data_IF_483395655572
#
_entry.id   IF_483395655572
#
_cell.length_a   1.000
_cell.length_b   1.000
_cell.length_c   1.000
_cell.angle_alpha   90.00
_cell.angle_beta   90.00
_cell.angle_gamma   90.00
#
_symmetry.space_group_name_H-M   'P 1'
#
loop_
_entity.id
_entity.type
_entity.pdbx_description
1 polymer ?
#
# COMPACT_ATOMS: atom_id res chain seq x y z
N UNK A 1 -0.50 5.54 7.09
CA UNK A 1 0.58 6.00 6.94
C UNK A 1 0.85 7.78 7.03
N UNK A 2 1.94 8.12 7.21
CA UNK A 2 2.35 9.65 7.95
C UNK A 2 2.48 9.89 6.25
N UNK A 3 1.63 10.90 5.62
CA UNK A 3 1.85 11.50 4.50
C UNK A 3 1.44 12.90 4.32
N UNK A 4 1.85 13.52 3.20
CA UNK A 4 1.61 14.76 2.79
C UNK A 4 -0.13 14.76 2.87
N UNK A 5 -0.66 16.09 3.02
CA UNK A 5 -2.30 16.09 2.14
C UNK A 5 -2.53 15.37 1.12
N UNK A 6 -3.49 14.99 0.77
CA UNK A 6 -4.20 15.06 -0.89
C UNK A 6 -4.05 16.16 -1.95
N UNK A 7 -4.35 17.35 -1.19
CA UNK A 7 -4.35 18.54 -2.30
C UNK A 7 -2.81 19.17 -2.12
N UNK A 8 -1.76 18.76 -1.41
CA UNK A 8 -0.41 19.51 -1.51
C UNK A 8 0.15 19.16 -2.61
N UNK A 9 0.69 20.45 -2.99
CA UNK A 9 1.32 20.87 -4.09
C UNK A 9 2.80 19.48 -3.94
N UNK A 10 3.50 19.48 -2.80
CA UNK A 10 4.99 18.68 -2.22
C UNK A 10 4.21 16.83 -2.31
N UNK A 11 4.92 16.25 -3.01
CA UNK A 11 5.03 15.24 -3.10
C UNK A 11 6.06 14.35 -1.93
N UNK A 12 5.97 13.47 -1.03
CA UNK A 12 6.72 12.69 -0.51
C UNK A 12 7.55 11.42 -1.23
N UNK A 13 8.63 11.10 -1.40
CA UNK A 13 9.36 9.56 -1.62
C UNK A 13 8.76 8.70 -0.27
N UNK A 14 8.90 7.68 -0.87
CA UNK A 14 8.59 6.35 0.32
C UNK A 14 9.64 6.42 1.17
N UNK A 15 11.26 6.52 0.91
CA UNK A 15 11.97 7.11 2.61
C UNK A 15 11.26 7.75 2.98
N UNK A 16 10.51 8.99 2.82
CA UNK A 16 10.23 9.99 3.72
C UNK A 16 8.82 10.07 4.34
N UNK A 17 8.00 8.96 3.47
CA UNK A 17 7.20 8.84 4.63
C UNK A 17 7.41 7.51 5.61
N UNK A 18 8.28 6.46 5.40
CA UNK A 18 8.73 5.65 6.11
C UNK A 18 9.33 6.18 7.10
N UNK A 19 10.03 7.26 7.46
CA UNK A 19 10.92 8.00 8.40
C UNK A 19 9.86 8.41 9.25
N UNK A 20 9.14 9.33 8.86
CA UNK A 20 7.75 10.14 9.40
C UNK A 20 6.82 9.03 9.95
N UNK A 21 6.88 8.23 9.55
CA UNK A 21 5.66 7.02 9.92
C UNK A 21 6.40 6.39 11.20
N UNK A 22 7.85 5.74 10.62
CA UNK A 22 8.26 4.75 12.12
C UNK A 22 8.62 5.99 12.96
N UNK A 23 9.43 7.50 12.78
CA UNK A 23 9.70 8.13 13.60
C UNK A 23 8.63 8.43 15.24
N UNK A 24 7.34 8.48 14.77
CA UNK A 24 5.78 8.56 14.95
C UNK A 24 5.64 7.33 15.60
N UNK A 25 5.48 6.39 14.72
CA UNK A 25 5.39 5.01 15.81
C UNK A 25 5.96 4.60 17.10
N UNK A 26 7.65 4.74 17.11
CA UNK A 26 8.65 4.91 18.10
C UNK A 26 8.03 5.89 19.14
N UNK A 27 7.70 6.56 19.05
CA UNK A 27 7.46 8.04 19.86
C UNK A 27 6.08 7.69 20.82
N UNK A 28 4.85 6.76 20.35
CA UNK A 28 3.60 6.79 20.32
C UNK A 28 3.08 5.52 21.18
N UNK A 29 3.69 4.27 20.67
CA UNK A 29 3.38 2.91 20.17
C UNK A 29 4.34 2.00 21.35
N UNK A 30 4.01 0.92 22.05
CA UNK A 30 4.74 0.26 22.80
C UNK A 30 5.03 -0.77 22.03
N UNK A 31 5.96 -1.29 22.08
CA UNK A 31 6.81 -2.63 21.72
C UNK A 31 5.99 -3.94 21.80
N UNK A 32 5.16 -3.89 22.64
CA UNK A 32 4.35 -5.06 23.54
C UNK A 32 3.19 -5.40 22.12
N UNK A 33 2.76 -4.37 21.15
CA UNK A 33 1.88 -4.08 19.98
C UNK A 33 2.45 -5.31 19.63
N UNK A 34 1.65 -6.19 18.67
CA UNK A 34 2.14 -7.06 18.37
C UNK A 34 2.72 -6.94 16.69
N UNK A 35 1.83 -6.37 16.21
CA UNK A 35 1.36 -5.73 14.39
C UNK A 35 1.16 -4.22 14.30
N UNK A 36 1.19 -3.92 13.15
CA UNK A 36 0.77 -2.61 12.55
C UNK A 36 -0.02 -2.92 11.28
N UNK A 37 -0.93 -2.86 10.97
CA UNK A 37 -1.69 -3.02 9.79
C UNK A 37 -1.74 -1.86 9.37
N UNK A 38 -1.18 -1.14 8.23
CA UNK A 38 -1.76 0.01 7.55
C UNK A 38 -2.89 0.22 6.83
N UNK A 39 -3.65 1.09 6.84
CA UNK A 39 -4.72 1.59 5.94
C UNK A 39 -3.96 1.59 4.64
N UNK A 40 -4.47 1.63 3.39
CA UNK A 40 -3.98 2.39 1.90
C UNK A 40 -4.30 3.49 1.66
N UNK A 41 -5.71 4.06 2.30
CA UNK A 41 -5.84 5.47 2.09
C UNK A 41 -6.41 5.81 0.80
N UNK A 42 -6.01 6.72 0.32
CA UNK A 42 -6.37 7.13 -1.17
C UNK A 42 -4.76 6.79 -1.90
N UNK A 43 -4.08 6.24 -1.59
CA UNK A 43 -2.80 5.80 -2.46
C UNK A 43 -3.36 4.87 -3.76
N UNK A 44 -2.18 4.99 -4.63
CA UNK A 44 -2.23 3.76 -5.41
C UNK A 44 -1.42 2.24 -5.03
N UNK A 45 -2.40 1.98 -6.07
CA UNK A 45 -1.88 0.20 -5.19
C UNK A 45 -0.01 0.55 -5.22
N UNK A 46 0.40 0.65 -6.55
CA UNK A 46 1.60 0.74 -5.75
C UNK A 46 3.13 1.90 -5.34
N UNK A 47 1.82 2.94 -5.28
CA UNK A 47 2.31 3.80 -3.40
C UNK A 47 2.54 3.16 -2.45
N UNK A 48 1.39 2.16 -2.14
CA UNK A 48 1.14 2.01 -1.01
C UNK A 48 1.98 0.90 -0.59
N UNK A 49 2.53 0.25 -1.76
CA UNK A 49 3.22 -1.14 -1.33
C UNK A 49 4.44 -0.55 -1.49
N UNK A 50 5.14 0.62 -1.99
CA UNK A 50 6.30 0.88 -2.17
C UNK A 50 6.84 1.62 -0.99
N UNK A 51 5.69 2.29 -0.03
CA UNK A 51 6.22 2.93 1.07
C UNK A 51 5.73 1.84 2.64
N UNK A 52 5.40 0.49 1.98
CA UNK A 52 5.26 -0.42 3.02
C UNK A 52 6.81 -1.17 2.76
N UNK A 53 7.08 -1.17 1.61
CA UNK A 53 8.40 -1.98 1.72
C UNK A 53 9.14 -0.84 2.21
N UNK A 54 9.79 0.10 1.44
CA UNK A 54 10.37 1.46 2.97
C UNK A 54 10.17 1.14 4.20
N UNK A 55 9.22 0.88 4.64
CA UNK A 55 8.74 0.93 6.35
C UNK A 55 9.90 -0.52 6.81
N UNK A 56 9.68 -1.57 5.91
CA UNK A 56 9.90 -2.78 6.27
C UNK A 56 11.97 -2.57 5.53
N UNK A 57 12.51 -1.62 5.66
CA UNK A 57 14.02 -2.14 4.86
C UNK A 57 14.86 -1.37 5.80
N UNK A 58 13.87 -1.15 7.24
CA UNK A 58 14.62 -1.09 8.48
C UNK A 58 14.18 -1.74 9.95
N UNK A 59 14.89 -2.06 10.79
CA UNK A 59 14.42 -3.03 11.67
C UNK A 59 13.21 -2.22 12.50
N UNK A 60 12.15 -2.93 13.00
CA UNK A 60 11.40 -2.61 13.94
C UNK A 60 10.88 -3.45 14.61
N UNK A 61 10.30 -3.32 15.87
CA UNK A 61 10.07 -3.74 17.41
C UNK A 61 8.53 -3.97 16.80
N UNK A 62 7.62 -4.04 15.67
CA UNK A 62 6.50 -4.59 15.46
C UNK A 62 6.61 -4.97 14.04
N UNK A 63 5.41 -6.19 13.69
CA UNK A 63 4.88 -6.71 12.33
C UNK A 63 4.33 -5.70 11.82
N UNK A 64 5.47 -4.81 11.04
CA UNK A 64 4.69 -3.88 9.98
C UNK A 64 4.10 -4.29 8.69
N UNK A 65 2.84 -4.23 8.90
CA UNK A 65 1.71 -5.14 7.47
C UNK A 65 1.17 -4.26 7.02
N UNK A 66 -0.38 -5.28 6.48
CA UNK A 66 -0.99 -4.31 5.49
C UNK A 66 -2.46 -4.49 5.36
N UNK A 67 -3.42 -3.69 5.42
CA UNK A 67 -4.65 -3.84 5.62
C UNK A 67 -5.15 -3.07 5.09
N UNK A 68 -5.43 -3.52 3.51
CA UNK A 68 -5.34 -2.71 2.51
C UNK A 68 -7.24 -3.28 1.46
N UNK A 69 -7.92 -2.96 0.93
CA UNK A 69 -8.78 -2.69 0.25
C UNK A 69 -8.41 -2.07 -0.82
N UNK A 70 -8.79 -0.72 -1.32
CA UNK A 70 -8.36 -0.09 -2.85
C UNK A 70 -6.72 -0.86 -3.26
N UNK A 71 -6.00 -0.58 -2.85
CA UNK A 71 -4.87 -0.25 -3.16
C UNK A 71 -4.38 -2.67 -3.07
N UNK A 72 -5.34 -3.20 -3.26
CA UNK A 72 -5.47 -4.83 -3.28
C UNK A 72 -6.53 -5.18 -4.41
N UNK A 73 -7.36 -4.62 -4.59
CA UNK A 73 -8.58 -5.14 -4.71
C UNK A 73 -8.76 -3.92 -6.46
N UNK A 74 -8.28 -2.67 -6.37
CA UNK A 74 -8.41 -1.88 -7.77
C UNK A 74 -8.67 -2.60 -9.48
N UNK A 75 -7.09 -3.09 -9.70
CA UNK A 75 -7.05 -3.60 -10.84
C UNK A 75 -7.63 -4.85 -11.14
N UNK A 76 -8.12 -5.29 -10.02
CA UNK A 76 -8.77 -7.10 -9.84
C UNK A 76 -9.99 -6.66 -10.41
N UNK A 77 -10.73 -5.57 -9.61
CA UNK A 77 -11.56 -4.97 -9.73
C UNK A 77 -12.30 -4.44 -11.47
N UNK A 78 -11.25 -3.91 -11.68
CA UNK A 78 -11.06 -3.52 -13.03
C UNK A 78 -11.02 -4.36 -14.01
N UNK A 79 -10.16 -5.35 -14.19
CA UNK A 79 -10.04 -6.46 -14.80
C UNK A 79 -11.40 -7.40 -14.98
N UNK A 80 -11.67 -7.71 -13.86
CA UNK A 80 -12.89 -8.34 -13.73
C UNK A 80 -14.11 -7.44 -14.55
N UNK A 81 -14.34 -6.20 -14.44
CA UNK A 81 -15.72 -5.77 -14.95
C UNK A 81 -16.86 -6.57 -14.72
N UNK A 82 -17.08 -7.05 -14.24
CA UNK A 82 -18.24 -8.09 -13.37
C UNK A 82 -18.73 -9.40 -14.68
N UNK A 83 -17.66 -9.77 -16.07
CA UNK A 83 -17.69 -10.30 -16.59
C UNK A 83 -17.55 -11.97 -16.06
N UNK A 84 -17.93 -12.82 -16.28
CA UNK A 84 -17.67 -14.01 -15.70
C UNK A 84 -16.40 -14.83 -16.29
N UNK A 85 -16.35 -14.38 -18.01
CA UNK A 85 -14.85 -14.82 -18.77
C UNK A 85 -13.51 -14.07 -18.05
N UNK A 86 -13.64 -13.23 -17.62
CA UNK A 86 -12.48 -12.37 -16.63
C UNK A 86 -12.45 -12.72 -15.51
N UNK A 87 -12.67 -13.53 -14.41
CA UNK A 87 -12.51 -13.96 -13.58
C UNK A 87 -11.17 -14.66 -12.89
N UNK A 88 -10.88 -15.42 -14.09
CA UNK A 88 -9.42 -15.91 -13.82
C UNK A 88 -8.29 -14.62 -14.17
N UNK A 89 -8.65 -13.70 -15.38
CA UNK A 89 -7.65 -12.53 -15.03
C UNK A 89 -7.71 -11.68 -13.88
N UNK A 90 -9.01 -11.47 -13.69
CA UNK A 90 -8.82 -10.79 -12.04
C UNK A 90 -8.16 -11.20 -11.03
N UNK A 91 -8.25 -12.84 -10.87
CA UNK A 91 -7.39 -13.42 -9.94
C UNK A 91 -6.19 -13.11 -9.85
N UNK A 92 -6.15 -13.10 -11.27
CA UNK A 92 -4.14 -13.25 -11.26
C UNK A 92 -3.54 -11.99 -11.02
N UNK A 93 -4.48 -10.75 -11.51
CA UNK A 93 -4.11 -9.53 -10.90
C UNK A 93 -4.01 -9.58 -9.48
N UNK A 94 -5.03 -9.60 -8.74
CA UNK A 94 -5.45 -10.01 -7.20
C UNK A 94 -4.18 -10.67 -6.41
N UNK A 95 -4.09 -11.95 -7.10
CA UNK A 95 -2.63 -12.23 -6.80
C UNK A 95 -1.28 -11.77 -6.72
N UNK A 96 -0.87 -11.16 -7.83
CA UNK A 96 0.17 -10.63 -8.17
C UNK A 96 -0.02 -9.19 -7.23
N UNK A 97 -1.16 -8.83 -7.32
CA UNK A 97 -1.01 -7.45 -5.96
C UNK A 97 -0.66 -8.14 -4.47
N UNK A 98 -0.84 -9.24 -3.54
CA UNK A 98 -1.61 -9.75 -2.92
C UNK A 98 0.17 -10.16 -2.71
N UNK A 99 1.03 -10.84 -3.86
CA UNK A 99 2.61 -11.11 -3.88
C UNK A 99 3.18 -9.56 -3.58
N UNK A 100 2.91 -9.19 -4.48
CA UNK A 100 3.94 -7.69 -3.87
C UNK A 100 3.45 -6.97 -2.59
N UNK A 101 2.60 -6.87 -1.77
CA UNK A 101 2.19 -6.41 -0.64
C UNK A 101 3.05 -7.65 0.42
N UNK A 102 3.27 -8.76 -0.25
CA UNK A 102 3.77 -9.45 0.57
C UNK A 102 5.29 -9.58 0.40
N UNK A 103 5.94 -9.19 -0.53
CA UNK A 103 7.43 -8.88 -0.45
C UNK A 103 7.70 -7.48 0.45
N UNK A 104 6.79 -6.54 0.10
CA UNK A 104 6.87 -5.19 0.69
C UNK A 104 7.06 -5.19 2.50
N UNK A 105 6.03 -6.33 3.13
CA UNK A 105 5.88 -6.51 4.35
C UNK A 105 7.31 -7.17 4.43
N UNK A 106 8.16 -7.74 3.55
CA UNK A 106 9.46 -8.29 4.13
C UNK A 106 10.57 -7.65 3.62
N UNK A 107 10.80 -5.48 3.13
CA UNK A 107 11.37 -4.92 2.47
C UNK A 107 11.61 -5.54 1.33
N UNK A 108 11.25 -6.52 0.25
CA UNK A 108 11.80 -7.10 -0.46
C UNK A 108 11.23 -6.05 -2.07
N UNK A 109 10.46 -5.87 -2.02
CA UNK A 109 9.32 -5.71 -3.11
C UNK A 109 10.44 -4.17 -4.03
N UNK A 110 10.41 -5.01 -5.64
CA UNK A 110 10.67 -4.15 -6.32
C UNK A 110 9.22 -3.92 -7.24
N UNK A 111 9.50 -2.67 -8.11
CA UNK A 111 8.17 -2.24 -8.67
C UNK A 111 8.36 -2.66 -9.92
N UNK A 112 9.08 -3.81 -10.27
CA UNK A 112 9.08 -4.33 -11.73
C UNK A 112 7.77 -4.97 -12.08
N UNK A 113 7.16 -5.13 -13.21
CA UNK A 113 6.21 -5.79 -13.70
C UNK A 113 5.12 -4.96 -13.60
N UNK A 114 5.29 -3.66 -12.81
CA UNK A 114 3.76 -2.88 -12.47
C UNK A 114 3.20 -2.24 -13.82
N UNK A 115 2.26 -2.46 -13.97
CA UNK A 115 0.98 -1.40 -14.73
C UNK A 115 1.13 -0.49 -14.24
N UNK A 116 1.29 0.82 -15.46
CA UNK A 116 1.19 2.34 -15.50
C UNK A 116 -0.40 2.68 -14.74
N UNK A 117 -1.20 1.63 -14.88
CA UNK A 117 -2.55 2.03 -14.12
C UNK A 117 -2.58 1.67 -12.43
N UNK A 118 -1.96 0.54 -12.35
CA UNK A 118 -1.46 0.60 -11.15
C UNK A 118 -0.98 1.47 -9.90
N UNK A 119 0.04 2.20 -11.14
CA UNK A 119 0.29 3.80 -10.42
C UNK A 119 -0.55 4.77 -10.00
N UNK A 120 -1.65 4.97 -10.67
CA UNK A 120 -2.76 6.03 -10.41
C UNK A 120 -3.11 6.44 -9.50
N UNK A 121 -3.11 7.29 -8.53
CA UNK A 121 -4.07 7.94 -6.99
C UNK A 121 -5.38 7.76 -6.98
N UNK A 122 -5.86 7.02 -6.19
CA UNK A 122 -6.81 6.62 -5.77
C UNK A 122 -7.76 7.71 -4.49
N UNK A 123 -7.48 8.73 -4.96
CA UNK A 123 -8.28 9.50 -3.69
C UNK A 123 -9.15 10.55 -4.25
N UNK A 124 -10.07 10.07 -3.98
CA UNK A 124 -11.86 10.75 -4.12
C UNK A 124 -12.64 11.75 -3.23
N UNK A 125 -12.22 12.84 -3.76
CA UNK A 125 -13.01 14.07 -2.42
C UNK A 125 -14.21 14.33 -2.28
N UNK A 126 -14.41 13.68 -0.89
CA UNK A 126 -15.53 13.40 -0.35
C UNK A 126 -16.58 12.10 -0.13
N UNK A 127 -15.17 11.05 -0.82
CA UNK A 127 -15.48 9.19 -0.35
C UNK A 127 -16.37 9.18 0.91
N UNK A 128 -17.39 8.48 0.97
CA UNK A 128 -18.13 8.17 2.20
C UNK A 128 -18.13 6.72 1.74
N UNK A 129 -17.55 5.55 2.94
CA UNK A 129 -18.26 4.48 2.80
C UNK A 129 -19.15 3.83 3.13
#
# INVERSE_FOLDING_TARGET
>A
MVTPGAESKDKATPLQVADYTLKLLHRRIPPAVPGIMFLSGGQSEVEATLNLNAMNQSPNPWHVSFSYARALQNTCLKTWGGLPENVKAAQDALLFRAKSNSLAQLGKYTAEGESEEATRGMFVKGYSY
#
